data_IF_821582343026
#
_entry.id   IF_821582343026
#
_cell.length_a   1.000
_cell.length_b   1.000
_cell.length_c   1.000
_cell.angle_alpha   90.00
_cell.angle_beta   90.00
_cell.angle_gamma   90.00
#
_symmetry.space_group_name_H-M   'P 1'
#
loop_
_entity.id
_entity.type
_entity.pdbx_description
1 polymer ?
#
# COMPACT_ATOMS: atom_id res chain seq x y z
N UNK A 1 45.37 9.61 -1.09
CA UNK A 1 44.88 10.03 -0.18
C UNK A 1 43.70 9.60 -0.66
N UNK A 2 43.50 8.44 -0.42
CA UNK A 2 42.01 7.64 -0.64
C UNK A 2 41.20 7.89 0.30
N UNK A 3 40.25 8.80 0.58
CA UNK A 3 39.42 9.49 1.02
C UNK A 3 38.23 7.85 0.94
N UNK A 4 38.50 7.08 1.78
CA UNK A 4 37.36 6.12 1.93
C UNK A 4 35.70 7.09 2.62
N UNK A 5 35.21 6.96 1.33
CA UNK A 5 34.11 7.13 1.70
C UNK A 5 33.43 6.24 2.94
N UNK A 6 32.92 7.25 4.11
CA UNK A 6 32.52 6.56 5.15
C UNK A 6 31.24 6.10 5.28
N UNK A 7 30.88 5.17 4.66
CA UNK A 7 29.50 5.14 4.25
C UNK A 7 28.82 4.09 5.69
N UNK A 8 28.52 5.15 6.62
CA UNK A 8 28.21 4.29 8.06
C UNK A 8 26.19 4.32 7.39
N UNK A 9 25.92 2.79 7.62
CA UNK A 9 24.66 2.68 7.07
C UNK A 9 23.66 3.46 8.07
N UNK A 10 23.77 3.79 9.21
CA UNK A 10 22.93 4.87 10.36
C UNK A 10 22.54 6.13 9.45
N UNK A 11 24.12 6.86 8.99
CA UNK A 11 23.52 8.09 8.51
C UNK A 11 23.45 7.80 7.05
N UNK A 12 23.48 7.26 6.42
CA UNK A 12 22.29 6.35 5.01
C UNK A 12 21.36 6.44 4.93
N UNK A 13 20.91 5.70 6.34
CA UNK A 13 19.30 5.72 6.81
C UNK A 13 18.78 7.08 6.50
N UNK A 14 19.24 7.95 7.71
CA UNK A 14 18.71 9.06 8.34
C UNK A 14 19.19 10.15 6.97
N UNK A 15 19.98 10.33 6.24
CA UNK A 15 20.17 11.28 5.05
C UNK A 15 18.87 10.41 4.19
N UNK A 16 18.58 9.24 3.63
CA UNK A 16 17.24 9.45 3.20
C UNK A 16 15.86 9.72 3.24
N UNK A 17 15.80 8.97 4.97
CA UNK A 17 14.82 9.55 5.92
C UNK A 17 14.51 10.87 5.88
N UNK A 18 15.37 11.50 5.85
CA UNK A 18 15.12 13.14 5.62
C UNK A 18 14.78 13.53 4.12
N UNK A 19 15.77 13.03 3.15
CA UNK A 19 15.43 13.63 2.29
C UNK A 19 13.55 13.11 1.66
N UNK A 20 13.44 12.02 1.86
CA UNK A 20 11.77 11.81 1.87
C UNK A 20 11.27 12.57 2.48
N UNK A 21 11.30 12.97 3.37
CA UNK A 21 10.30 13.79 4.03
C UNK A 21 10.38 15.56 3.40
N UNK A 22 11.45 15.73 3.07
CA UNK A 22 11.37 17.06 2.46
C UNK A 22 11.03 17.08 1.33
N UNK A 23 11.27 15.97 0.33
CA UNK A 23 10.15 16.07 -0.93
C UNK A 23 9.00 15.90 -0.98
N UNK A 24 8.19 15.35 0.04
CA UNK A 24 7.02 14.99 0.53
C UNK A 24 6.68 16.57 1.21
N UNK A 25 6.84 16.94 1.57
CA UNK A 25 6.49 18.82 2.21
C UNK A 25 6.87 19.94 1.09
N UNK A 26 7.72 19.32 0.20
CA UNK A 26 7.72 20.61 -1.29
C UNK A 26 6.54 19.99 -2.33
N UNK A 27 6.09 18.98 -1.97
CA UNK A 27 5.13 18.30 -2.60
C UNK A 27 5.37 17.68 -4.24
N UNK A 28 6.64 16.82 -4.19
CA UNK A 28 7.16 16.40 -5.16
C UNK A 28 7.52 15.18 -4.74
N UNK A 29 5.87 14.17 -5.02
CA UNK A 29 5.64 13.10 -4.60
C UNK A 29 6.36 11.82 -5.54
N UNK A 30 6.60 12.24 -6.65
CA UNK A 30 7.32 11.52 -7.71
C UNK A 30 8.64 10.87 -7.12
N UNK A 31 9.14 12.04 -6.87
CA UNK A 31 10.52 12.14 -6.45
C UNK A 31 11.05 11.35 -4.83
N UNK A 32 10.34 11.74 -3.97
CA UNK A 32 9.58 11.15 -2.68
C UNK A 32 10.07 9.48 -2.71
N UNK A 33 9.80 8.79 -3.55
CA UNK A 33 9.81 7.50 -3.51
C UNK A 33 11.14 6.77 -3.65
N UNK A 34 12.00 7.62 -4.76
CA UNK A 34 13.18 7.24 -4.35
C UNK A 34 14.65 6.87 -3.42
N UNK A 35 14.43 8.10 -2.51
CA UNK A 35 14.92 7.60 -1.04
C UNK A 35 13.94 7.11 -0.35
N UNK A 36 12.66 6.80 -0.63
CA UNK A 36 12.11 5.72 0.38
C UNK A 36 12.81 4.06 0.21
N UNK A 37 13.05 3.92 -1.13
CA UNK A 37 13.69 2.82 -1.79
C UNK A 37 14.65 2.98 -1.52
N UNK A 38 15.56 3.59 -1.39
CA UNK A 38 17.01 3.55 -0.90
C UNK A 38 17.03 3.43 0.51
N UNK A 39 16.43 3.69 1.66
CA UNK A 39 16.55 3.69 2.90
C UNK A 39 15.84 1.99 3.32
N UNK A 40 15.62 1.37 2.60
CA UNK A 40 15.29 -0.20 2.81
C UNK A 40 16.00 -0.82 3.24
N UNK A 41 16.95 -0.93 2.30
CA UNK A 41 18.35 -1.59 2.38
C UNK A 41 18.84 -1.43 3.98
N UNK A 42 18.48 -0.96 4.33
CA UNK A 42 19.46 0.16 5.58
C UNK A 42 18.92 -0.30 6.97
N UNK A 43 17.27 -1.18 6.47
CA UNK A 43 16.34 -1.02 7.77
C UNK A 43 17.16 -2.00 9.16
N UNK A 44 17.17 -1.74 9.93
CA UNK A 44 18.24 -2.45 11.23
C UNK A 44 17.43 -3.92 10.90
N UNK A 45 18.35 -5.05 11.52
CA UNK A 45 17.98 -6.08 11.31
C UNK A 45 18.53 -6.70 12.68
N UNK A 46 18.52 -5.63 13.66
CA UNK A 46 19.13 -6.64 15.05
C UNK A 46 18.38 -5.45 15.89
N UNK A 47 17.36 -4.26 15.62
CA UNK A 47 16.18 -4.22 16.15
C UNK A 47 15.12 -3.72 15.86
N UNK A 48 14.50 -4.97 16.12
CA UNK A 48 12.72 -4.66 15.03
C UNK A 48 11.81 -3.54 15.66
N UNK A 49 12.01 -3.22 16.89
CA UNK A 49 11.24 -2.59 17.67
C UNK A 49 9.52 -2.76 17.24
N UNK A 50 9.16 -1.50 17.29
CA UNK A 50 7.42 -1.48 17.34
C UNK A 50 6.55 -0.57 16.69
N UNK A 51 5.29 -0.75 16.12
CA UNK A 51 4.59 0.53 15.49
C UNK A 51 4.63 1.28 16.14
N UNK A 52 4.03 2.52 15.99
CA UNK A 52 3.89 3.75 16.83
C UNK A 52 2.63 3.66 16.68
N UNK A 53 1.74 3.94 17.92
CA UNK A 53 0.17 4.42 17.36
C UNK A 53 0.02 5.89 18.09
N UNK A 54 1.10 6.70 17.94
CA UNK A 54 0.78 8.13 18.18
C UNK A 54 1.95 8.68 17.01
N UNK A 55 1.62 8.20 15.72
CA UNK A 55 2.32 8.88 14.80
C UNK A 55 1.35 10.84 14.23
N UNK A 56 0.37 10.72 14.75
CA UNK A 56 -0.81 11.45 14.54
C UNK A 56 -1.55 11.68 15.80
N UNK A 57 -1.05 12.49 16.81
CA UNK A 57 -1.37 12.66 18.04
C UNK A 57 -1.78 14.03 17.47
N UNK A 58 -3.13 14.70 17.89
CA UNK A 58 -3.33 16.33 18.34
C UNK A 58 -3.93 16.82 17.14
N UNK A 59 -4.40 16.36 15.88
CA UNK A 59 -5.33 16.81 14.73
C UNK A 59 -4.29 17.98 14.02
N UNK A 60 -4.63 19.20 14.05
CA UNK A 60 -4.00 20.37 13.28
C UNK A 60 -2.64 21.23 14.00
N UNK A 61 -2.01 20.33 14.85
CA UNK A 61 -1.06 21.13 15.82
C UNK A 61 0.18 20.60 15.67
N UNK A 62 1.22 21.00 15.70
CA UNK A 62 2.26 20.68 15.84
C UNK A 62 2.31 20.54 17.01
N UNK A 63 3.56 18.88 16.57
CA UNK A 63 4.06 18.32 17.71
C UNK A 63 5.42 18.12 16.70
N UNK A 64 6.42 17.24 18.25
CA UNK A 64 7.55 16.83 17.68
C UNK A 64 7.62 15.55 17.83
N UNK A 65 7.74 14.48 17.29
CA UNK A 65 8.07 13.12 17.42
C UNK A 65 9.38 12.53 17.05
N UNK A 66 9.89 12.09 17.98
CA UNK A 66 10.95 11.12 18.05
C UNK A 66 10.50 9.82 17.22
N UNK A 67 11.46 9.42 16.07
CA UNK A 67 11.67 8.41 15.02
C UNK A 67 12.87 7.53 15.94
N UNK A 68 12.43 7.00 16.56
CA UNK A 68 12.90 5.92 16.82
C UNK A 68 13.78 4.69 15.64
N UNK A 69 15.29 5.14 15.40
CA UNK A 69 15.71 4.22 14.48
C UNK A 69 15.88 2.29 14.51
N UNK A 70 14.77 2.14 14.24
CA UNK A 70 14.52 0.48 14.94
C UNK A 70 13.60 0.26 13.46
N UNK A 71 13.68 -1.19 13.02
CA UNK A 71 13.10 -1.42 11.31
C UNK A 71 11.03 -0.87 11.73
N UNK A 72 10.54 -1.47 12.23
CA UNK A 72 9.73 -1.20 12.74
C UNK A 72 8.93 0.42 12.20
N UNK A 73 9.53 1.41 13.50
CA UNK A 73 9.27 2.69 13.15
C UNK A 73 9.98 3.25 11.99
N UNK A 74 10.81 2.85 11.73
CA UNK A 74 10.98 3.30 10.44
C UNK A 74 10.50 2.83 8.90
N UNK A 75 10.24 1.72 9.10
CA UNK A 75 8.82 0.69 8.16
C UNK A 75 7.97 2.19 8.05
N UNK A 76 7.03 2.08 9.36
CA UNK A 76 5.84 2.52 8.95
C UNK A 76 6.11 3.90 8.99
N UNK A 77 7.12 4.69 9.41
CA UNK A 77 7.18 6.32 9.06
C UNK A 77 7.14 6.30 7.52
N UNK A 78 8.08 5.49 7.01
CA UNK A 78 8.03 5.28 5.16
C UNK A 78 7.11 5.30 4.34
N UNK A 79 6.35 3.99 5.02
CA UNK A 79 5.10 3.62 4.77
C UNK A 79 4.04 5.23 4.54
N UNK A 80 3.94 5.40 5.60
CA UNK A 80 3.11 6.72 5.99
C UNK A 80 3.26 7.95 4.82
N UNK A 81 4.70 8.45 4.57
CA UNK A 81 5.17 9.18 3.53
C UNK A 81 4.70 8.43 2.44
N UNK A 82 4.89 7.54 1.54
CA UNK A 82 4.55 6.91 0.40
C UNK A 82 2.77 7.43 0.61
N UNK A 83 2.20 6.27 0.98
CA UNK A 83 0.73 6.29 1.20
C UNK A 83 0.26 7.92 1.57
N UNK A 84 0.57 9.23 2.03
CA UNK A 84 0.09 9.83 2.18
C UNK A 84 0.64 11.18 0.55
N UNK A 85 1.87 10.56 0.07
CA UNK A 85 1.72 10.92 -1.31
C UNK A 85 0.82 10.62 -2.25
N UNK A 86 0.41 9.19 -2.39
CA UNK A 86 -0.41 8.69 -3.05
C UNK A 86 -1.65 9.43 -2.63
N UNK A 87 -1.98 9.59 -1.46
CA UNK A 87 -3.57 10.47 -1.34
C UNK A 87 -3.45 11.68 -1.54
N UNK A 88 -2.57 12.40 -1.14
CA UNK A 88 -2.44 13.93 -1.83
C UNK A 88 -2.52 13.70 -2.95
N UNK A 89 -2.02 12.90 -4.12
CA UNK A 89 -2.21 13.21 -5.02
C UNK A 89 -3.74 12.95 -5.99
N UNK A 90 -3.92 11.91 -5.22
CA UNK A 90 -5.44 11.17 -5.85
C UNK A 90 -6.60 12.33 -5.75
N UNK A 91 -6.22 12.74 -4.32
CA UNK A 91 -7.08 14.08 -4.37
C UNK A 91 -7.12 15.04 -5.26
N UNK A 92 -6.41 15.56 -6.09
CA UNK A 92 -6.08 16.50 -7.16
C UNK A 92 -6.84 15.73 -8.03
N UNK A 93 -6.77 14.56 -8.43
CA UNK A 93 -7.56 14.28 -9.36
C UNK A 93 -8.69 13.85 -9.12
N UNK A 94 -9.68 14.33 -9.80
CA UNK A 94 -10.96 14.09 -9.49
C UNK A 94 -11.47 12.40 -10.41
N UNK A 95 -10.61 12.42 -11.31
CA UNK A 95 -10.48 10.69 -11.81
C UNK A 95 -10.85 9.75 -10.91
N UNK A 96 -11.54 8.52 -10.88
CA UNK A 96 -11.52 7.70 -10.55
C UNK A 96 -10.35 6.53 -10.54
N UNK A 97 -9.03 6.07 -9.62
CA UNK A 97 -8.16 5.66 -10.19
C UNK A 97 -7.77 4.18 -8.73
N UNK A 98 -8.52 3.42 -9.73
CA UNK A 98 -8.66 1.74 -8.85
C UNK A 98 -6.96 1.27 -8.34
N UNK A 99 -6.25 1.53 -9.47
CA UNK A 99 -4.74 1.71 -9.16
C UNK A 99 -4.12 1.98 -7.60
N UNK A 100 -4.24 3.47 -7.80
CA UNK A 100 -3.86 4.29 -6.68
C UNK A 100 -4.71 3.52 -5.45
N UNK A 101 -6.10 3.30 -5.39
CA UNK A 101 -6.89 2.74 -4.11
C UNK A 101 -6.44 1.37 -3.57
N UNK A 102 -6.00 0.15 -4.78
CA UNK A 102 -5.43 -1.08 -4.46
C UNK A 102 -3.87 -0.62 -3.55
N UNK A 103 -3.39 0.47 -4.17
CA UNK A 103 -1.98 0.49 -3.33
C UNK A 103 -2.43 1.06 -2.08
N UNK A 104 -3.03 2.49 -1.87
CA UNK A 104 -3.30 2.31 -0.29
C UNK A 104 -4.01 0.89 0.59
N UNK A 105 -4.93 0.07 0.24
CA UNK A 105 -4.89 -0.86 0.59
C UNK A 105 -3.91 -1.89 0.72
N UNK A 106 -2.93 -2.08 0.04
CA UNK A 106 -1.48 -2.65 0.72
C UNK A 106 -0.78 -2.14 1.78
N UNK A 107 -0.83 -0.61 1.04
CA UNK A 107 -0.05 -0.32 2.70
C UNK A 107 -0.88 0.16 3.97
N UNK A 108 -1.96 0.08 4.12
CA UNK A 108 -2.80 0.31 5.18
C UNK A 108 -2.57 -0.84 5.46
N UNK A 109 -2.44 -2.13 5.35
CA UNK A 109 -2.55 -3.61 6.00
C UNK A 109 -0.79 -2.86 7.41
N UNK A 110 -0.16 -2.30 7.05
CA UNK A 110 1.17 -2.59 7.97
C UNK A 110 0.51 -1.83 9.15
N UNK A 111 -0.07 -0.74 9.51
CA UNK A 111 -0.66 -0.52 10.32
C UNK A 111 -1.98 -0.35 11.24
N UNK A 112 -2.90 -1.52 10.51
CA UNK A 112 -4.03 -2.45 11.17
C UNK A 112 -4.40 -2.65 12.35
N UNK A 113 -5.10 -1.64 13.09
CA UNK A 113 -6.28 -1.51 12.41
C UNK A 113 -6.11 0.39 13.00
N UNK A 114 -5.34 0.98 12.80
CA UNK A 114 -4.84 2.21 13.20
C UNK A 114 -5.61 2.96 11.85
N UNK A 115 -5.15 2.70 10.48
CA UNK A 115 -5.58 2.95 9.48
C UNK A 115 -6.71 2.12 8.82
N UNK A 116 -7.75 1.65 9.72
CA UNK A 116 -8.82 1.21 8.84
C UNK A 116 -9.86 2.49 8.80
N UNK A 117 -9.83 4.02 9.03
CA UNK A 117 -11.02 5.21 9.20
C UNK A 117 -10.10 5.17 7.25
N UNK A 118 -9.51 4.82 7.30
CA UNK A 118 -9.37 5.17 5.63
C UNK A 118 -10.30 4.59 4.53
N UNK A 119 -10.27 3.02 4.67
CA UNK A 119 -10.94 1.99 3.93
C UNK A 119 -12.48 2.39 3.48
N UNK A 120 -13.48 2.92 4.08
CA UNK A 120 -14.76 3.26 4.05
C UNK A 120 -14.86 4.28 3.10
N UNK A 121 -14.24 5.40 2.71
CA UNK A 121 -14.12 6.44 1.31
C UNK A 121 -13.63 5.57 0.48
N UNK A 122 -12.64 4.94 0.41
CA UNK A 122 -12.32 3.54 -0.46
C UNK A 122 -13.32 2.89 -0.99
N UNK A 123 -14.06 2.37 -0.38
CA UNK A 123 -15.03 1.27 -0.87
C UNK A 123 -16.00 2.18 -1.29
N UNK A 124 -16.58 3.22 -0.52
CA UNK A 124 -17.44 3.83 -1.66
C UNK A 124 -17.37 4.32 -3.10
N UNK A 125 -16.10 4.55 -3.29
CA UNK A 125 -15.57 4.78 -4.51
C UNK A 125 -15.69 4.07 -5.36
N UNK A 126 -15.37 2.74 -4.92
CA UNK A 126 -15.28 1.90 -5.55
C UNK A 126 -16.96 1.35 -5.74
N UNK A 127 -17.87 1.14 -5.19
CA UNK A 127 -19.13 0.90 -5.09
C UNK A 127 -19.61 2.19 -6.27
N UNK A 128 -19.52 3.49 -6.45
CA UNK A 128 -20.41 3.86 -7.10
C UNK A 128 -19.77 3.76 -8.48
N UNK A 129 -18.61 3.33 -8.68
CA UNK A 129 -17.99 3.05 -10.00
C UNK A 129 -18.44 1.51 -10.48
N UNK A 130 -18.66 0.93 -9.42
CA UNK A 130 -19.02 -0.78 -10.08
C UNK A 130 -18.20 -1.66 -10.43
N UNK A 131 -16.78 -1.60 -10.52
CA UNK A 131 -15.48 -2.00 -10.73
C UNK A 131 -14.57 -1.66 -10.02
N UNK A 132 -14.15 -2.32 -9.81
CA UNK A 132 -12.24 -2.62 -8.88
C UNK A 132 -11.39 -3.57 -10.02
N UNK A 133 -10.20 -3.09 -10.54
CA UNK A 133 -9.21 -3.46 -11.12
C UNK A 133 -8.25 -3.62 -9.90
N UNK A 134 -7.57 -4.17 -9.47
CA UNK A 134 -6.04 -4.70 -9.05
C UNK A 134 -5.14 -5.87 -9.10
N UNK A 135 -4.51 -6.18 -10.08
CA UNK A 135 -3.69 -7.32 -10.25
C UNK A 135 -2.29 -7.40 -9.49
N UNK A 136 -2.63 -6.40 -8.50
CA UNK A 136 -1.42 -7.23 -7.50
C UNK A 136 -2.29 -7.18 -5.91
N UNK A 137 -3.36 -7.75 -6.19
CA UNK A 137 -4.42 -8.45 -5.04
C UNK A 137 -3.50 -9.74 -4.26
N UNK A 138 -3.71 -10.65 -5.78
CA UNK A 138 -2.88 -11.96 -5.41
C UNK A 138 -1.61 -11.85 -4.97
N UNK A 139 -1.21 -11.00 -4.61
CA UNK A 139 0.59 -10.50 -3.66
C UNK A 139 0.64 -10.25 -2.76
N UNK A 140 -0.26 -9.08 -2.93
CA UNK A 140 -0.41 -8.44 -1.45
C UNK A 140 -1.63 -8.18 -0.81
N UNK A 141 -2.49 -8.36 -1.03
CA UNK A 141 -3.48 -7.86 -0.21
C UNK A 141 -3.94 -9.14 0.87
N UNK A 142 -3.57 -9.29 2.21
CA UNK A 142 -3.71 -10.44 2.92
C UNK A 142 -4.41 -9.96 3.48
N UNK A 143 -5.00 -9.20 4.52
CA UNK A 143 -5.64 -8.69 5.43
C UNK A 143 -7.03 -8.83 5.44
N UNK A 144 -7.70 -9.98 6.57
CA UNK A 144 -9.12 -10.66 6.32
C UNK A 144 -10.14 -9.67 5.88
N UNK A 145 -10.80 -8.25 7.01
CA UNK A 145 -11.33 -7.32 6.85
C UNK A 145 -11.54 -6.50 5.38
N UNK A 146 -10.02 -6.60 4.59
CA UNK A 146 -10.32 -5.86 3.17
C UNK A 146 -10.71 -6.54 2.39
N UNK A 147 -9.99 -7.93 2.76
CA UNK A 147 -10.71 -8.82 2.17
C UNK A 147 -12.26 -9.36 2.31
N UNK A 148 -12.54 -9.16 3.28
CA UNK A 148 -14.28 -9.55 4.09
C UNK A 148 -15.06 -8.48 2.97
N UNK A 149 -14.66 -6.58 2.77
CA UNK A 149 -15.59 -5.95 2.53
C UNK A 149 -15.25 -5.84 0.97
N UNK A 150 -14.36 -6.09 0.33
CA UNK A 150 -14.50 -6.44 -1.19
C UNK A 150 -15.36 -7.66 -1.61
N UNK A 151 -14.89 -8.54 -0.65
CA UNK A 151 -16.11 -9.71 -1.05
C UNK A 151 -17.81 -9.45 -0.84
N UNK A 152 -18.02 -8.47 0.01
CA UNK A 152 -19.08 -8.14 0.10
C UNK A 152 -19.51 -7.12 -1.16
N UNK A 153 -19.08 -6.22 -1.75
CA UNK A 153 -18.84 -5.37 -2.82
C UNK A 153 -19.52 -6.54 -4.04
N UNK A 154 -18.60 -7.33 -3.79
CA UNK A 154 -19.40 -8.08 -5.23
C UNK A 154 -20.24 -9.03 -5.21
N UNK A 155 -21.36 -9.33 -3.55
CA UNK A 155 -22.36 -9.66 -3.80
C UNK A 155 -23.40 -9.00 -4.99
N UNK A 156 -24.25 -9.33 -4.58
CA UNK A 156 -25.91 -9.08 -4.79
C UNK A 156 -26.07 -8.15 -3.88
N UNK A 157 -25.83 -8.38 -2.93
CA UNK A 157 -26.25 -7.61 -2.01
C UNK A 157 -25.45 -5.84 -1.50
N UNK A 158 -24.16 -6.46 -1.68
CA UNK A 158 -22.99 -5.31 -1.83
C UNK A 158 -23.25 -4.20 -2.73
N UNK A 159 -24.36 -4.71 -3.88
CA UNK A 159 -23.88 -3.73 -5.09
C UNK A 159 -23.52 -4.22 -6.38
N UNK A 160 -22.87 -5.59 -6.53
CA UNK A 160 -22.64 -6.11 -7.19
C UNK A 160 -21.39 -5.54 -8.05
N UNK A 161 -20.31 -5.02 -7.41
CA UNK A 161 -19.23 -4.56 -8.16
C UNK A 161 -17.97 -5.65 -9.10
N UNK A 162 -17.77 -5.05 -9.92
CA UNK A 162 -17.10 -5.94 -11.07
C UNK A 162 -15.25 -6.29 -10.26
N UNK A 163 -15.34 -7.04 -9.80
CA UNK A 163 -13.89 -7.24 -9.79
C UNK A 163 -12.96 -7.72 -10.79
N UNK A 164 -12.18 -7.22 -11.32
CA UNK A 164 -10.66 -7.98 -11.68
C UNK A 164 -9.32 -7.56 -10.63
N UNK A 165 -9.50 -9.13 -9.87
CA UNK A 165 -8.39 -9.48 -9.24
C UNK A 165 -7.19 -10.09 -9.77
N UNK A 166 -7.55 -11.09 -10.65
CA UNK A 166 -6.59 -11.63 -11.26
C UNK A 166 -6.15 -11.39 -12.69
N UNK A 167 -4.59 -11.71 -12.38
CA UNK A 167 -4.06 -10.91 -13.93
C UNK A 167 -4.59 -11.62 -15.29
N UNK A 168 -4.73 -12.38 -15.48
CA UNK A 168 -6.02 -12.93 -16.62
C UNK A 168 -7.09 -13.08 -17.14
N UNK A 169 -7.76 -12.12 -16.05
CA UNK A 169 -9.43 -12.05 -16.61
C UNK A 169 -9.48 -11.30 -17.83
N UNK A 170 -8.86 -10.06 -17.85
CA UNK A 170 -8.96 -9.01 -18.58
C UNK A 170 -8.94 -9.21 -20.54
N UNK A 171 -8.06 -10.71 -20.45
CA UNK A 171 -7.95 -11.44 -22.15
C UNK A 171 -9.36 -12.40 -21.91
N UNK A 172 -10.00 -12.72 -21.18
CA UNK A 172 -10.79 -13.61 -21.65
C UNK A 172 -12.67 -13.50 -21.83
N UNK A 173 -12.32 -12.56 -22.19
CA UNK A 173 -13.58 -11.60 -22.27
C UNK A 173 -14.85 -11.80 -24.36
N UNK A 174 -14.84 -13.56 -24.31
CA UNK A 174 -15.22 -13.49 -25.63
C UNK A 174 -15.67 -15.08 -24.92
N UNK A 175 -17.05 -14.29 -24.67
CA UNK A 175 -18.31 -15.24 -23.67
C UNK A 175 -18.89 -16.43 -24.61
N UNK A 176 -18.83 -17.28 -24.01
CA UNK A 176 -19.11 -18.56 -24.14
C UNK A 176 -20.45 -18.95 -22.63
N UNK A 177 -21.32 -19.34 -22.73
CA UNK A 177 -22.52 -20.12 -21.84
C UNK A 177 -21.57 -20.87 -20.73
N UNK A 178 -21.04 -20.79 -19.13
CA UNK A 178 -20.25 -21.51 -18.62
C UNK A 178 -19.22 -20.47 -18.34
N UNK A 179 -18.16 -20.12 -18.76
CA UNK A 179 -17.36 -18.99 -18.68
C UNK A 179 -17.21 -18.21 -17.33
N UNK A 180 -17.92 -17.76 -17.14
CA UNK A 180 -18.59 -16.94 -16.05
C UNK A 180 -19.11 -17.77 -15.02
N UNK A 181 -19.02 -18.89 -14.82
CA UNK A 181 -18.72 -19.79 -13.30
C UNK A 181 -18.06 -19.88 -12.78
N UNK A 182 -17.12 -20.00 -14.09
CA UNK A 182 -15.14 -20.81 -13.73
C UNK A 182 -14.51 -19.24 -13.30
N UNK A 183 -14.80 -18.06 -13.65
CA UNK A 183 -14.45 -16.93 -13.20
C UNK A 183 -14.83 -16.28 -11.93
N UNK A 184 -16.09 -16.52 -11.36
CA UNK A 184 -16.37 -16.68 -9.87
C UNK A 184 -15.83 -17.58 -9.27
N UNK A 185 -15.47 -18.63 -9.16
CA UNK A 185 -15.04 -19.95 -8.74
C UNK A 185 -13.55 -19.21 -8.43
N UNK A 186 -12.71 -18.95 -9.80
CA UNK A 186 -11.49 -18.73 -9.69
C UNK A 186 -11.39 -17.37 -8.67
N UNK A 187 -11.96 -16.66 -8.62
CA UNK A 187 -12.02 -15.09 -7.97
C UNK A 187 -12.34 -15.89 -5.93
N UNK A 188 -13.27 -15.99 -5.89
CA UNK A 188 -13.39 -17.01 -4.37
C UNK A 188 -12.05 -17.86 -4.15
N UNK A 189 -11.70 -18.93 -4.94
CA UNK A 189 -10.34 -19.42 -4.92
C UNK A 189 -9.29 -18.08 -4.73
N UNK A 190 -9.09 -17.58 -4.86
CA UNK A 190 -8.06 -16.14 -5.04
C UNK A 190 -8.12 -15.25 -3.59
N UNK A 191 -9.13 -14.99 -3.10
CA UNK A 191 -9.94 -14.55 -1.64
C UNK A 191 -9.18 -15.35 -0.99
N UNK A 192 -10.23 -17.10 -1.19
CA UNK A 192 -9.26 -17.79 0.11
C UNK A 192 -7.77 -17.83 0.44
N UNK A 193 -7.11 -17.99 -0.83
CA UNK A 193 -5.83 -17.90 -0.64
C UNK A 193 -4.70 -17.11 0.00
N UNK A 194 -5.73 -15.99 -0.39
CA UNK A 194 -5.18 -14.76 0.46
C UNK A 194 -5.51 -14.45 2.03
N UNK A 195 -6.90 -15.35 2.54
CA UNK A 195 -7.24 -15.54 3.72
C UNK A 195 -5.92 -16.50 4.06
N UNK A 196 -5.96 -17.84 3.67
CA UNK A 196 -4.85 -18.37 4.18
C UNK A 196 -3.58 -17.82 4.33
N UNK A 197 -3.25 -16.32 3.84
CA UNK A 197 -2.01 -15.94 3.73
C UNK A 197 -2.40 -14.96 5.37
N UNK A 198 -2.77 -14.74 5.67
CA UNK A 198 -3.50 -13.41 6.97
C UNK A 198 -2.35 -13.75 8.00
N UNK A 199 -1.72 -14.51 8.12
CA UNK A 199 -0.42 -14.53 9.15
C UNK A 199 1.09 -14.86 8.77
N UNK A 200 0.70 -14.20 7.35
CA UNK A 200 2.29 -13.50 6.59
C UNK A 200 3.01 -12.35 7.17
N UNK A 201 4.43 -12.16 7.52
CA UNK A 201 4.86 -10.73 7.96
C UNK A 201 4.40 -9.73 7.06
N UNK A 202 3.56 -8.68 7.54
CA UNK A 202 3.26 -7.74 6.77
C UNK A 202 4.38 -6.95 6.66
N UNK A 203 5.29 -7.04 7.26
CA UNK A 203 6.28 -6.03 6.88
C UNK A 203 7.13 -6.07 5.78
N UNK A 204 7.59 -7.30 5.93
CA UNK A 204 8.34 -7.87 4.28
C UNK A 204 7.39 -8.09 3.18
N UNK A 205 5.90 -8.22 3.48
CA UNK A 205 5.38 -8.08 1.85
C UNK A 205 5.20 -6.72 1.33
N UNK A 206 5.55 -5.96 2.54
CA UNK A 206 5.20 -3.97 1.94
C UNK A 206 6.60 -3.78 1.18
N UNK A 207 7.61 -4.33 2.23
CA UNK A 207 9.11 -3.91 1.25
C UNK A 207 9.36 -4.43 0.25
N UNK A 208 8.51 -5.95 -0.16
CA UNK A 208 8.77 -6.29 -1.28
C UNK A 208 7.71 -5.71 -1.95
N UNK A 209 6.33 -4.92 -2.02
CA UNK A 209 5.80 -4.48 -2.91
C UNK A 209 6.81 -3.24 -2.83
N UNK A 210 6.85 -2.45 -2.14
CA UNK A 210 7.44 -0.81 -2.59
C UNK A 210 8.84 -1.02 -3.24
N UNK A 211 9.48 -2.48 -2.99
CA UNK A 211 11.01 -2.94 -3.80
C UNK A 211 10.49 -3.09 -5.46
N UNK A 212 9.62 -4.32 -5.52
CA UNK A 212 9.77 -4.62 -7.12
C UNK A 212 8.50 -3.73 -8.23
N UNK A 213 7.29 -3.65 -7.01
CA UNK A 213 6.32 -2.76 -8.05
C UNK A 213 6.60 -1.62 -8.39
N UNK A 214 7.62 -0.87 -8.27
CA UNK A 214 8.12 0.33 -8.80
C UNK A 214 7.68 1.53 -9.79
N UNK A 215 7.58 0.61 -10.57
CA UNK A 215 6.72 0.71 -12.35
C UNK A 215 5.52 1.47 -11.43
N UNK A 216 4.72 0.24 -11.08
CA UNK A 216 3.77 0.14 -10.71
C UNK A 216 2.97 1.61 -9.90
N UNK A 217 3.79 1.79 -8.82
CA UNK A 217 3.98 3.06 -7.87
C UNK A 217 3.78 4.43 -8.39
N UNK A 218 4.66 4.48 -8.89
CA UNK A 218 4.90 5.66 -9.63
C UNK A 218 4.17 6.64 -10.25
N UNK A 219 3.09 5.96 -11.17
CA UNK A 219 1.91 6.52 -12.25
C UNK A 219 1.18 6.98 -10.76
N UNK A 220 0.79 6.39 -9.13
CA UNK A 220 0.03 7.13 -8.41
C UNK A 220 1.00 8.11 -7.81
N UNK A 221 1.73 8.65 -7.74
CA UNK A 221 2.71 10.03 -7.23
C UNK A 221 2.65 10.68 -8.37
N UNK A 222 2.23 10.96 -9.83
CA UNK A 222 2.12 11.96 -10.51
C UNK A 222 1.08 12.65 -10.99
#
# INVERSE_FOLDING_TARGET
MFLKKITDPEISLQKYIRIAGILYVKKNYSSCFEPILLALPYLSSLTVGTLSNNLVIGGTQKHLHYLPLTRKSVLQYLVKILLRCIKDNMHKSSAYNELAIGHIFVLIQLDWPQEEDMLPPLLEQIHQHKSFQYHFFQSYIINVEILEELTYLWTNQGGQVQLDILPHLGQRRIGTRGADKGVKEEIKQAIRRQIARSNETVDDLIITFMTNERTQIIPSLL
#
